data_IF_937908511219
#
_entry.id   IF_937908511219
#
_cell.length_a   1.000
_cell.length_b   1.000
_cell.length_c   1.000
_cell.angle_alpha   90.00
_cell.angle_beta   90.00
_cell.angle_gamma   90.00
#
_symmetry.space_group_name_H-M   'P 1'
#
loop_
_entity.id
_entity.type
_entity.pdbx_description
1 polymer ?
#
# COMPACT_ATOMS: atom_id res chain seq x y z
N UNK A 1 -25.33 -7.55 -18.31
CA UNK A 1 -23.77 -7.26 -18.22
C UNK A 1 -23.55 -8.99 -18.47
N UNK A 2 -22.03 -9.15 -19.24
CA UNK A 2 -21.75 -10.34 -20.09
C UNK A 2 -20.87 -11.04 -18.72
N UNK A 3 -21.05 -12.48 -18.67
CA UNK A 3 -20.26 -12.81 -18.08
C UNK A 3 -18.56 -12.81 -17.82
N UNK A 4 -18.32 -12.21 -19.16
CA UNK A 4 -17.18 -11.81 -19.39
C UNK A 4 -16.55 -10.61 -18.59
N UNK A 5 -17.43 -9.25 -18.42
CA UNK A 5 -17.26 -8.04 -17.68
C UNK A 5 -17.36 -8.78 -16.27
N UNK A 6 -18.40 -9.55 -15.60
CA UNK A 6 -18.31 -10.29 -14.33
C UNK A 6 -17.06 -10.83 -13.59
N UNK A 7 -16.64 -11.38 -14.56
CA UNK A 7 -15.39 -12.40 -14.49
C UNK A 7 -14.45 -11.10 -13.87
N UNK A 8 -14.36 -10.40 -15.19
CA UNK A 8 -12.93 -9.73 -14.93
C UNK A 8 -13.12 -8.73 -13.95
N UNK A 9 -14.15 -8.16 -13.29
CA UNK A 9 -14.84 -7.42 -12.06
C UNK A 9 -14.24 -8.17 -10.93
N UNK A 10 -14.61 -9.63 -10.76
CA UNK A 10 -14.41 -10.30 -9.99
C UNK A 10 -12.99 -10.46 -9.88
N UNK A 11 -11.83 -11.03 -11.16
CA UNK A 11 -10.75 -10.43 -10.39
C UNK A 11 -9.71 -9.66 -9.90
N UNK A 12 -10.16 -8.74 -10.38
CA UNK A 12 -9.90 -7.11 -9.77
C UNK A 12 -9.97 -7.36 -8.10
N UNK A 13 -11.02 -7.79 -7.59
CA UNK A 13 -11.61 -7.73 -6.56
C UNK A 13 -10.68 -8.86 -5.66
N UNK A 14 -10.57 -9.95 -6.16
CA UNK A 14 -10.01 -11.13 -5.72
C UNK A 14 -8.32 -10.50 -5.59
N UNK A 15 -7.97 -9.98 -6.52
CA UNK A 15 -6.69 -9.45 -6.45
C UNK A 15 -6.34 -8.72 -5.66
N UNK A 16 -7.27 -7.56 -5.15
CA UNK A 16 -7.18 -6.86 -4.08
C UNK A 16 -7.03 -7.67 -2.74
N UNK A 17 -8.33 -8.14 -2.46
CA UNK A 17 -8.50 -9.30 -1.48
C UNK A 17 -7.12 -10.17 -0.96
N UNK A 18 -6.36 -10.77 -2.23
CA UNK A 18 -5.64 -11.54 -1.85
C UNK A 18 -4.22 -10.53 -1.59
N UNK A 19 -4.37 -9.12 -2.24
CA UNK A 19 -3.22 -8.28 -1.60
C UNK A 19 -3.41 -8.08 -0.43
N UNK A 20 -4.38 -7.54 0.16
CA UNK A 20 -4.87 -6.85 1.61
C UNK A 20 -4.75 -8.25 2.64
N UNK A 21 -4.71 -9.47 2.29
CA UNK A 21 -4.78 -10.93 3.10
C UNK A 21 -3.69 -10.58 3.67
N UNK A 22 -2.42 -10.79 2.40
CA UNK A 22 -0.93 -10.69 2.42
C UNK A 22 -0.82 -9.67 3.35
N UNK A 23 -1.41 -8.95 3.38
CA UNK A 23 -0.53 -7.38 4.04
C UNK A 23 -0.74 -7.98 5.60
N UNK A 24 -2.01 -8.24 6.11
CA UNK A 24 -2.57 -8.47 7.65
C UNK A 24 -1.65 -9.56 8.10
N UNK A 25 -1.13 -10.35 6.92
CA UNK A 25 -0.49 -11.75 7.28
C UNK A 25 1.03 -11.08 7.71
N UNK A 26 1.92 -10.28 6.80
CA UNK A 26 3.01 -10.15 7.02
C UNK A 26 2.99 -8.84 8.73
N UNK A 27 1.73 -7.90 8.52
CA UNK A 27 1.55 -6.68 9.86
C UNK A 27 1.76 -8.01 10.92
N UNK A 28 0.80 -8.65 11.17
CA UNK A 28 1.10 -9.71 11.93
C UNK A 28 2.30 -10.41 12.45
N UNK A 29 2.77 -10.91 11.77
CA UNK A 29 4.51 -11.51 12.01
C UNK A 29 5.27 -10.67 12.49
N UNK A 30 5.43 -9.48 11.89
CA UNK A 30 6.30 -8.29 12.08
C UNK A 30 5.79 -7.85 13.76
N UNK A 31 4.62 -7.75 13.62
CA UNK A 31 3.97 -7.08 15.44
C UNK A 31 4.23 -8.48 16.53
N UNK A 32 4.20 -9.29 15.83
CA UNK A 32 4.69 -10.45 16.95
C UNK A 32 5.93 -10.31 17.26
N UNK A 33 7.16 -10.82 15.74
CA UNK A 33 8.40 -10.46 16.33
C UNK A 33 8.54 -9.19 16.82
N UNK A 34 8.69 -8.18 16.80
CA UNK A 34 8.53 -7.13 17.74
C UNK A 34 8.23 -7.34 19.08
N UNK A 35 6.98 -7.71 19.44
CA UNK A 35 6.55 -7.76 20.85
C UNK A 35 7.58 -8.79 21.31
N UNK A 36 8.52 -9.77 20.83
CA UNK A 36 9.50 -10.81 21.78
C UNK A 36 10.45 -9.73 22.93
N UNK A 37 10.44 -9.81 23.72
CA UNK A 37 11.99 -8.85 24.38
C UNK A 37 12.93 -9.59 24.64
N UNK A 38 13.35 -11.30 23.47
CA UNK A 38 14.71 -10.86 23.38
C UNK A 38 14.52 -11.80 22.02
N UNK A 39 15.27 -10.81 21.05
CA UNK A 39 15.43 -11.36 19.80
C UNK A 39 16.71 -11.91 19.32
N UNK A 40 16.17 -12.95 18.41
CA UNK A 40 17.46 -13.63 17.93
C UNK A 40 18.16 -13.22 16.63
N UNK A 41 19.29 -13.13 16.25
CA UNK A 41 19.30 -13.51 14.54
C UNK A 41 18.82 -13.67 13.55
N UNK A 42 17.86 -14.86 14.15
CA UNK A 42 16.97 -15.64 12.99
C UNK A 42 15.78 -14.62 12.62
N UNK A 43 15.08 -14.40 14.17
CA UNK A 43 13.79 -13.56 13.87
C UNK A 43 13.92 -12.13 13.39
N UNK A 44 15.36 -11.42 13.68
CA UNK A 44 16.06 -9.90 13.00
C UNK A 44 16.08 -10.44 11.64
N UNK A 45 16.27 -11.54 10.84
CA UNK A 45 16.62 -11.73 9.56
C UNK A 45 14.85 -11.70 8.98
N UNK A 46 14.47 -12.38 9.50
CA UNK A 46 12.89 -12.52 9.06
C UNK A 46 12.34 -11.52 9.18
N UNK A 47 12.12 -10.04 10.28
CA UNK A 47 11.84 -9.64 9.85
C UNK A 47 11.94 -8.05 8.56
N UNK A 48 13.57 -8.15 8.83
CA UNK A 48 14.44 -7.92 7.20
C UNK A 48 13.81 -8.69 6.44
N UNK A 49 13.60 -9.65 6.08
CA UNK A 49 12.72 -10.02 5.18
C UNK A 49 11.67 -9.75 4.80
N UNK A 50 10.62 -10.10 5.39
CA UNK A 50 9.63 -9.04 5.51
C UNK A 50 9.09 -7.63 4.66
N UNK A 51 10.32 -6.75 5.35
CA UNK A 51 10.63 -5.91 4.75
C UNK A 51 10.51 -5.28 3.58
N UNK A 52 11.91 -6.37 3.22
CA UNK A 52 12.24 -6.22 1.83
C UNK A 52 11.06 -6.60 1.01
N UNK A 53 10.43 -8.20 0.87
CA UNK A 53 9.56 -8.20 0.49
C UNK A 53 8.33 -7.12 0.23
N UNK A 54 7.86 -6.55 1.65
CA UNK A 54 6.92 -5.07 1.05
C UNK A 54 7.84 -4.03 0.17
N UNK A 55 8.61 -3.94 0.19
CA UNK A 55 9.23 -2.97 -0.90
C UNK A 55 9.63 -3.65 -2.62
N UNK A 56 9.55 -4.88 -2.12
CA UNK A 56 9.32 -4.77 -3.94
C UNK A 56 8.44 -5.43 -4.21
N UNK A 57 7.37 -5.53 -3.73
CA UNK A 57 5.91 -5.44 -4.16
C UNK A 57 5.26 -4.28 -4.61
N UNK A 58 5.90 -3.39 -4.69
CA UNK A 58 5.47 -2.47 -5.22
C UNK A 58 6.64 -2.03 -6.64
N UNK A 59 5.55 -1.83 -7.90
CA UNK A 59 5.88 -1.66 -9.18
C UNK A 59 6.60 0.00 -9.35
N UNK A 60 5.81 0.79 -8.81
CA UNK A 60 6.07 2.37 -8.87
C UNK A 60 5.92 2.89 -7.29
N UNK A 61 6.26 3.74 -6.97
CA UNK A 61 6.79 4.79 -5.62
C UNK A 61 6.20 6.29 -6.35
N UNK A 62 5.09 6.66 -6.03
CA UNK A 62 5.05 8.38 -6.73
C UNK A 62 4.69 9.04 -5.50
N UNK A 63 4.77 10.10 -5.36
CA UNK A 63 4.45 10.93 -4.72
C UNK A 63 4.90 12.58 -5.78
N UNK A 64 3.79 13.57 -4.92
CA UNK A 64 3.29 14.87 -5.66
C UNK A 64 3.23 15.64 -4.55
N UNK A 65 4.12 16.91 -4.75
CA UNK A 65 3.41 18.52 -3.54
C UNK A 65 1.96 18.66 -4.02
N UNK A 66 1.76 19.50 -3.38
CA UNK A 66 0.06 20.23 -3.71
C UNK A 66 0.88 21.88 -4.41
N UNK A 67 0.05 22.82 -4.39
CA UNK A 67 0.24 23.64 -5.43
C UNK A 67 1.00 24.98 -3.62
N UNK A 68 2.02 25.26 -4.60
CA UNK A 68 2.94 26.27 -3.81
C UNK A 68 3.09 27.41 -4.49
N UNK A 69 3.46 28.79 -3.85
CA UNK A 69 3.79 29.94 -3.99
C UNK A 69 5.29 29.85 -4.83
N UNK A 70 5.32 30.66 -5.74
CA UNK A 70 6.76 31.27 -5.96
C UNK A 70 7.86 31.60 -5.67
N UNK A 71 6.96 32.06 -4.29
CA UNK A 71 8.48 32.43 -3.27
C UNK A 71 8.41 31.79 -2.56
N UNK A 72 7.67 30.25 -2.05
CA UNK A 72 8.07 29.17 -1.13
C UNK A 72 9.61 28.74 -2.28
N UNK A 73 10.42 28.43 -1.25
CA UNK A 73 11.63 27.88 -1.52
C UNK A 73 11.76 26.39 -1.42
N UNK A 74 10.59 25.37 -1.24
CA UNK A 74 10.73 23.86 -1.05
C UNK A 74 9.55 23.52 -0.99
N UNK A 75 9.14 22.82 -2.33
CA UNK A 75 8.21 21.88 -2.38
C UNK A 75 8.17 20.24 -1.24
N UNK A 76 7.21 20.31 -0.64
CA UNK A 76 6.90 19.02 0.35
C UNK A 76 6.32 18.37 -0.30
N UNK A 77 5.75 17.06 -0.23
CA UNK A 77 5.63 16.10 -1.29
C UNK A 77 4.13 15.82 0.02
N UNK A 78 2.54 15.56 -0.69
CA UNK A 78 1.44 16.39 0.26
C UNK A 78 0.62 14.71 -0.31
N UNK A 79 1.29 14.38 -1.26
CA UNK A 79 0.19 13.09 -1.72
C UNK A 79 1.49 11.89 -2.50
N UNK A 80 0.73 10.94 -2.32
CA UNK A 80 1.68 9.31 -2.50
C UNK A 80 0.54 8.43 -3.52
N UNK A 81 1.43 7.38 -4.27
CA UNK A 81 0.73 6.59 -4.88
C UNK A 81 1.77 5.64 -5.04
N UNK A 82 1.09 4.21 -4.82
CA UNK A 82 1.92 3.04 -4.60
C UNK A 82 1.41 2.00 -5.85
N UNK A 83 1.94 1.29 -6.87
CA UNK A 83 0.98 0.89 -7.60
C UNK A 83 1.60 -0.71 -7.63
N UNK A 84 0.80 -1.43 -7.51
CA UNK A 84 1.11 -2.76 -6.69
C UNK A 84 0.93 -3.96 -8.34
N UNK A 85 -0.22 -3.37 -8.81
CA UNK A 85 -0.31 -5.01 -9.98
C UNK A 85 -0.72 -3.87 -11.38
N UNK A 86 -0.44 -3.80 -12.40
CA UNK A 86 -0.72 -3.39 -13.69
C UNK A 86 -1.16 -4.50 -14.85
N UNK A 87 -2.44 -3.57 -15.91
CA UNK A 87 -2.41 -4.73 -16.96
C UNK A 87 -4.22 -5.32 -16.28
N UNK A 88 -4.11 -6.04 -16.92
CA UNK A 88 -5.28 -6.73 -16.68
C UNK A 88 -6.16 -6.66 -15.40
N UNK A 89 -6.30 -6.78 -14.00
CA UNK A 89 -6.60 -6.41 -12.89
C UNK A 89 -5.65 -5.17 -12.55
N UNK A 90 -6.02 -4.21 -12.05
CA UNK A 90 -5.00 -3.20 -11.31
C UNK A 90 -5.31 -2.84 -10.05
N UNK A 91 -3.97 -2.77 -9.38
CA UNK A 91 -4.03 -2.62 -7.87
C UNK A 91 -3.51 -1.32 -7.39
N UNK A 92 -3.86 0.00 -6.93
CA UNK A 92 -2.94 0.80 -5.70
C UNK A 92 -3.26 1.10 -4.70
N UNK A 93 -2.31 1.45 -4.31
CA UNK A 93 -2.67 2.35 -2.83
C UNK A 93 -2.49 4.24 -3.11
N UNK A 94 -3.18 4.63 -2.68
CA UNK A 94 -3.29 6.23 -2.46
C UNK A 94 -3.52 6.50 -1.56
N UNK A 95 -2.70 8.31 -1.18
CA UNK A 95 -2.92 9.01 0.35
C UNK A 95 -2.45 10.02 0.27
N UNK A 96 -2.36 10.34 1.54
CA UNK A 96 -1.86 12.04 1.93
C UNK A 96 -0.27 11.89 2.89
N UNK A 97 -0.01 13.11 2.79
CA UNK A 97 1.17 12.71 3.32
C UNK A 97 1.44 14.18 3.97
N UNK A 98 1.73 13.55 5.75
CA UNK A 98 2.13 14.76 6.59
C UNK A 98 3.48 14.90 6.71
N UNK A 99 3.83 15.72 7.78
CA UNK A 99 5.01 15.78 8.37
C UNK A 99 5.66 14.66 9.13
N UNK A 100 4.76 13.47 9.93
CA UNK A 100 4.88 12.20 10.18
C UNK A 100 4.88 10.84 9.10
N UNK A 101 4.19 10.85 7.53
CA UNK A 101 4.62 9.94 6.89
C UNK A 101 2.81 10.02 5.74
N UNK A 102 2.69 8.86 5.29
CA UNK A 102 1.70 8.45 4.62
C UNK A 102 0.36 8.36 5.88
N UNK A 103 -0.74 9.16 5.62
CA UNK A 103 -2.17 9.54 5.95
C UNK A 103 -3.25 8.85 5.25
N UNK A 104 -4.12 8.51 5.98
CA UNK A 104 -5.42 8.06 5.20
C UNK A 104 -5.34 7.07 3.64
N UNK A 105 -4.53 6.42 3.82
CA UNK A 105 -4.18 5.38 2.77
C UNK A 105 -5.25 4.64 2.39
N UNK A 106 -5.84 4.64 1.07
CA UNK A 106 -6.70 3.95 0.73
C UNK A 106 -6.61 2.71 -0.50
N UNK A 107 -6.63 1.74 -0.59
CA UNK A 107 -6.68 0.44 -1.81
C UNK A 107 -7.75 0.77 -2.77
N UNK A 108 -7.27 0.98 -4.05
CA UNK A 108 -8.09 1.03 -5.45
C UNK A 108 -7.91 -0.13 -6.02
N UNK A 109 -9.57 -0.48 -6.63
CA UNK A 109 -8.72 -1.61 -7.84
C UNK A 109 -9.91 -1.17 -8.96
N UNK A 110 -9.09 -1.54 -9.96
CA UNK A 110 -9.50 -0.84 -11.68
C UNK A 110 -9.42 -2.11 -12.36
N UNK A 111 -10.64 -2.99 -12.90
CA UNK A 111 -10.41 -4.16 -14.19
C UNK A 111 -10.25 -2.62 -15.49
N UNK A 112 -10.55 -3.31 -16.72
CA UNK A 112 -10.37 -3.06 -17.75
C UNK A 112 -11.12 -1.66 -18.17
N UNK A 113 -10.74 -0.36 -18.31
CA UNK A 113 -11.49 0.45 -19.18
C UNK A 113 -12.75 0.68 -18.26
N UNK A 114 -12.56 0.52 -16.42
CA UNK A 114 -13.49 1.16 -15.74
C UNK A 114 -12.62 2.03 -14.66
N UNK A 115 -13.19 3.24 -14.15
CA UNK A 115 -13.31 3.51 -12.86
C UNK A 115 -12.09 2.98 -11.44
N UNK A 116 -10.92 3.24 -11.32
CA UNK A 116 -10.26 2.90 -10.44
C UNK A 116 -11.88 3.31 -8.68
N UNK A 117 -11.89 2.04 -8.11
CA UNK A 117 -12.51 1.67 -7.10
C UNK A 117 -12.10 1.54 -5.82
N UNK A 118 -12.95 1.99 -4.91
CA UNK A 118 -12.09 2.03 -3.57
C UNK A 118 -12.64 0.35 -2.87
N UNK A 119 -11.72 -0.04 -1.97
CA UNK A 119 -11.60 -1.21 -1.63
C UNK A 119 -12.10 -0.94 -0.34
N UNK A 120 -13.28 -1.60 0.09
CA UNK A 120 -13.62 -1.54 1.74
C UNK A 120 -12.93 -2.27 2.51
N UNK A 121 -12.27 -1.43 3.32
CA UNK A 121 -11.34 -2.05 4.37
C UNK A 121 -12.20 -2.15 5.49
N UNK A 122 -11.80 -2.95 6.63
CA UNK A 122 -11.99 -3.28 8.24
C UNK A 122 -10.91 -2.48 8.89
N UNK A 123 -10.87 -2.52 10.17
CA UNK A 123 -9.99 -1.85 10.78
C UNK A 123 -8.64 -2.18 10.88
N UNK A 124 -8.95 -3.58 11.31
CA UNK A 124 -7.38 -4.76 11.37
C UNK A 124 -6.66 -4.30 9.79
N UNK A 125 -7.20 -4.34 8.55
CA UNK A 125 -7.09 -4.48 7.29
C UNK A 125 -6.09 -2.94 7.31
N UNK A 126 -6.87 -2.01 7.68
CA UNK A 126 -6.26 -0.33 7.95
C UNK A 126 -5.24 -0.42 8.33
N UNK A 127 -5.07 -0.79 9.79
CA UNK A 127 -4.00 -0.97 10.27
C UNK A 127 -2.67 -1.50 9.14
N UNK A 128 -2.77 -2.82 9.12
CA UNK A 128 -1.84 -3.36 8.16
C UNK A 128 -1.88 -2.56 6.70
N UNK A 129 -2.67 -2.27 6.22
CA UNK A 129 -2.10 -1.03 5.41
C UNK A 129 -1.42 0.56 5.23
N UNK A 130 -1.93 0.67 6.38
CA UNK A 130 -1.03 1.62 6.95
C UNK A 130 0.66 1.56 7.52
N UNK A 131 0.51 0.57 8.01
CA UNK A 131 1.87 -0.24 8.30
C UNK A 131 2.85 -0.31 6.90
N UNK A 132 1.78 -0.76 6.31
CA UNK A 132 2.58 -1.19 4.91
C UNK A 132 2.84 -0.26 3.92
N UNK A 133 2.48 0.98 3.82
CA UNK A 133 2.66 2.26 3.05
C UNK A 133 3.74 2.99 4.40
N UNK A 134 4.48 2.93 5.53
CA UNK A 134 5.37 3.46 6.27
C UNK A 134 6.80 2.62 6.10
N UNK A 135 6.37 1.31 5.82
CA UNK A 135 7.48 1.06 4.74
C UNK A 135 8.59 1.53 3.86
N UNK A 136 7.58 2.41 3.05
CA UNK A 136 8.81 3.11 1.64
C UNK A 136 8.89 4.69 2.04
N UNK A 137 9.74 5.45 1.45
CA UNK A 137 10.48 6.25 1.73
C UNK A 137 9.43 7.37 0.48
N UNK A 138 9.34 8.42 1.08
CA UNK A 138 8.04 9.86 0.35
C UNK A 138 8.96 10.83 0.17
N UNK A 139 10.36 10.78 0.31
CA UNK A 139 11.18 12.64 -0.05
C UNK A 139 11.44 13.10 0.98
N UNK A 140 11.70 13.06 2.55
CA UNK A 140 11.32 13.36 3.37
C UNK A 140 12.55 14.27 3.56
#
# INVERSE_FOLDING_TARGET
MTLSQTKKENLALNNAIGHIESMVEDFEKVTYLESLNVTTNEDEEKLEEIKESVLNSALSVEFRSGWYSSLDDEQVPEEFKILLTWGGPALRIIGELDNYGPVNPKLQYQDWGTFWTDFEITEDQQEALNWFCNCFYFGS
#
